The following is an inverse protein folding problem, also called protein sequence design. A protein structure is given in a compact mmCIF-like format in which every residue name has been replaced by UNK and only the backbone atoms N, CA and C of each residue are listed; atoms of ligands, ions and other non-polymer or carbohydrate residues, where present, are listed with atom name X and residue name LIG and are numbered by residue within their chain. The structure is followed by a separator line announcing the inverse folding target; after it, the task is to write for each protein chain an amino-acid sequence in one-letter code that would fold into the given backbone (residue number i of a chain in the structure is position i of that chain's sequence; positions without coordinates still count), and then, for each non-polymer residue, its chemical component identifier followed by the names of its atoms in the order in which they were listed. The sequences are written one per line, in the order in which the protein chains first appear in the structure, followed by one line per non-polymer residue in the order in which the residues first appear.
data_IF_912604684524
#
_entry.id   IF_912604684524
#
_cell.length_a   1.000
_cell.length_b   1.000
_cell.length_c   1.000
_cell.angle_alpha   90.00
_cell.angle_beta   90.00
_cell.angle_gamma   90.00
#
_symmetry.space_group_name_H-M   'P 1'
#
loop_
_entity.id
_entity.type
_entity.pdbx_description
1 polymer ?
#
# COMPACT_ATOMS: atom_id res chain seq x y z
N UNK A 1 1.76 16.11 -3.75
CA UNK A 1 2.20 15.30 -4.69
C UNK A 1 0.75 14.17 -3.78
N UNK A 2 0.04 13.59 -4.06
CA UNK A 2 -1.05 12.68 -3.61
C UNK A 2 0.04 11.40 -3.41
N UNK A 3 -0.64 10.10 -2.57
CA UNK A 3 -0.28 8.87 -2.06
C UNK A 3 -0.20 8.02 -3.24
N UNK A 4 -1.55 8.11 -4.16
CA UNK A 4 -1.48 7.58 -5.20
C UNK A 4 -0.71 7.60 -6.61
N UNK A 5 0.42 9.16 -6.56
CA UNK A 5 1.34 9.49 -7.11
C UNK A 5 2.16 9.08 -6.69
N UNK A 6 2.87 8.97 -5.45
CA UNK A 6 4.06 7.98 -4.95
C UNK A 6 4.31 6.73 -4.81
N UNK A 7 2.44 6.14 -5.30
CA UNK A 7 3.06 4.84 -5.52
C UNK A 7 3.44 4.16 -6.72
N UNK A 8 3.12 5.09 -7.67
CA UNK A 8 3.92 5.09 -8.94
C UNK A 8 5.67 5.66 -9.35
N UNK A 9 5.87 5.69 -8.26
CA UNK A 9 7.31 6.29 -8.42
C UNK A 9 8.19 5.50 -9.13
N UNK A 10 9.16 5.96 -9.88
CA UNK A 10 10.32 5.15 -10.45
C UNK A 10 11.09 4.74 -9.33
N UNK A 11 11.62 5.31 -8.22
CA UNK A 11 11.82 4.61 -7.19
C UNK A 11 11.53 3.51 -6.29
N UNK A 12 11.81 2.01 -6.32
CA UNK A 12 11.28 1.15 -5.48
C UNK A 12 11.12 1.47 -4.49
N UNK A 13 12.11 2.31 -3.53
CA UNK A 13 12.47 2.87 -2.03
C UNK A 13 11.07 3.97 -1.77
N UNK A 14 10.54 4.16 -2.79
CA UNK A 14 9.20 5.21 -2.61
C UNK A 14 7.84 4.49 -2.20
N UNK A 15 7.88 3.48 -3.46
CA UNK A 15 6.83 2.48 -3.47
C UNK A 15 6.43 1.99 -2.51
N UNK A 16 7.64 1.06 -1.49
CA UNK A 16 7.45 -0.01 -0.48
C UNK A 16 7.40 0.87 0.71
N UNK A 17 7.92 2.58 0.72
CA UNK A 17 7.78 3.40 1.66
C UNK A 17 5.73 3.50 1.85
N UNK A 18 5.29 3.78 0.78
CA UNK A 18 4.02 3.81 0.63
C UNK A 18 3.25 2.42 1.25
N UNK A 19 3.36 1.55 0.95
CA UNK A 19 3.16 0.31 1.62
C UNK A 19 3.01 0.31 2.80
N UNK A 20 4.42 0.39 3.48
CA UNK A 20 4.35 0.88 5.16
C UNK A 20 3.70 1.97 5.71
N UNK A 21 3.74 2.95 5.06
CA UNK A 21 2.54 3.86 5.13
C UNK A 21 1.58 4.12 5.39
N UNK A 22 0.48 3.19 4.39
CA UNK A 22 -0.82 2.90 4.03
C UNK A 22 -0.90 1.84 5.57
N UNK A 23 -0.16 0.66 5.98
CA UNK A 23 -0.02 -0.24 6.51
C UNK A 23 -0.20 0.50 8.25
N UNK A 24 0.46 1.93 8.20
CA UNK A 24 0.08 2.27 9.51
C UNK A 24 -1.19 3.32 9.58
N UNK A 25 -1.72 3.73 8.87
CA UNK A 25 -2.31 4.93 8.61
C UNK A 25 -4.03 4.03 8.25
N UNK A 26 -3.79 2.45 7.75
CA UNK A 26 -5.42 1.56 7.50
C UNK A 26 -5.22 1.31 8.92
N UNK A 27 -4.59 1.04 10.22
CA UNK A 27 -5.01 1.00 11.03
C UNK A 27 -6.20 2.03 11.98
N UNK A 28 -5.75 3.24 11.62
CA UNK A 28 -6.52 4.29 12.37
C UNK A 28 -7.45 5.06 11.58
N UNK A 29 -8.07 4.41 9.89
CA UNK A 29 -8.60 5.53 9.69
C UNK A 29 -10.27 4.80 9.38
N UNK A 30 -11.08 4.68 8.94
CA UNK A 30 -12.63 4.32 9.07
C UNK A 30 -12.71 3.03 8.26
N UNK A 31 -13.45 2.00 8.04
CA UNK A 31 -13.44 1.17 7.47
C UNK A 31 -13.72 1.14 5.60
N UNK A 32 -14.57 2.54 5.12
CA UNK A 32 -14.79 3.00 3.97
C UNK A 32 -13.41 2.95 3.19
N UNK A 33 -12.60 3.54 4.18
CA UNK A 33 -11.25 4.54 3.92
C UNK A 33 -10.39 3.29 3.14
N UNK A 34 -10.16 2.20 4.10
CA UNK A 34 -9.44 1.75 4.04
C UNK A 34 -10.04 0.33 3.12
N UNK A 35 -11.28 -0.27 2.59
CA UNK A 35 -11.60 -0.70 1.78
C UNK A 35 -11.52 0.26 -0.13
N UNK A 36 -11.80 1.58 0.16
CA UNK A 36 -12.16 2.25 -1.30
C UNK A 36 -11.23 2.91 -1.30
N UNK A 37 -9.55 3.14 -0.47
CA UNK A 37 -8.75 3.82 -0.94
C UNK A 37 -7.55 3.24 -0.50
N UNK A 38 -7.03 2.68 0.36
CA UNK A 38 -6.03 1.78 0.92
C UNK A 38 -5.98 0.21 -0.12
N UNK A 39 -7.08 -0.53 0.36
CA UNK A 39 -7.09 -2.05 -0.48
C UNK A 39 -6.62 -1.60 -2.30
N UNK A 40 -7.05 -0.66 -3.02
CA UNK A 40 -7.11 -1.01 -4.37
C UNK A 40 -4.98 -0.03 -4.73
N UNK A 41 -5.09 0.18 -3.62
CA UNK A 41 -3.47 0.62 -3.74
C UNK A 41 -2.53 -0.63 -3.46
N UNK A 42 -2.74 -0.56 -2.42
CA UNK A 42 -1.84 -2.34 -2.13
C UNK A 42 -2.03 -3.25 -3.06
N UNK A 43 -3.19 -3.75 -3.17
CA UNK A 43 -3.27 -4.44 -5.00
C UNK A 43 -2.43 -4.09 -5.94
N UNK A 44 -2.78 -2.77 -6.33
CA UNK A 44 -1.57 -2.52 -7.08
C UNK A 44 -0.34 -2.26 -6.94
N UNK A 45 0.65 -2.38 -5.87
CA UNK A 45 1.63 -2.57 -4.79
C UNK A 45 2.03 -4.25 -5.13
N UNK A 46 1.20 -4.46 -4.78
CA UNK A 46 1.20 -6.27 -5.08
C UNK A 46 1.46 -6.63 -6.31
N UNK A 47 1.59 -6.45 -7.55
CA UNK A 47 1.84 -6.56 -8.45
C UNK A 47 3.21 -6.00 -9.26
N UNK A 48 4.11 -4.94 -8.64
CA UNK A 48 5.17 -4.23 -8.91
C UNK A 48 6.30 -5.31 -9.01
N UNK A 49 7.23 -4.44 -10.42
CA UNK A 49 7.87 -5.40 -10.40
C UNK A 49 9.14 -5.30 -9.56
N UNK A 50 9.29 -4.84 -8.14
CA UNK A 50 10.40 -4.96 -7.46
C UNK A 50 9.96 -5.41 -6.32
N UNK A 51 10.92 -6.73 -5.68
CA UNK A 51 9.95 -7.69 -4.60
C UNK A 51 9.77 -6.87 -3.38
N UNK A 52 10.68 -6.23 -3.00
CA UNK A 52 10.67 -5.66 -1.36
C UNK A 52 9.04 -5.24 -1.71
N UNK A 53 8.56 -4.56 -2.88
CA UNK A 53 7.03 -3.62 -2.85
C UNK A 53 6.17 -4.61 -3.08
N UNK A 54 6.22 -5.67 -3.69
CA UNK A 54 5.21 -6.50 -3.43
C UNK A 54 5.39 -7.42 -1.71
N UNK A 55 6.14 -7.60 -1.46
CA UNK A 55 6.61 -7.76 -0.02
C UNK A 55 6.21 -7.32 1.12
N UNK A 56 6.07 -6.28 1.22
CA UNK A 56 5.52 -5.05 1.77
C UNK A 56 3.77 -4.75 1.56
N UNK A 57 3.47 -4.29 0.59
CA UNK A 57 2.34 -4.29 0.06
C UNK A 57 1.22 -5.74 0.86
N UNK A 58 1.54 -6.78 0.10
CA UNK A 58 1.26 -8.00 0.99
C UNK A 58 0.76 -7.94 2.75
N UNK A 59 2.46 -7.73 3.43
CA UNK A 59 2.10 -7.86 4.34
C UNK A 59 1.44 -6.56 5.23
N UNK A 60 1.10 -5.32 4.14
CA UNK A 60 0.53 -4.52 4.57
C UNK A 60 -1.51 -4.87 4.78
N UNK A 61 -1.44 -5.55 3.50
CA UNK A 61 -2.64 -5.89 3.26
C UNK A 61 -3.13 -6.85 4.36
N UNK A 62 -2.36 -7.79 4.24
CA UNK A 62 -3.00 -8.90 5.55
C UNK A 62 -2.56 -8.56 7.24
N UNK A 63 -2.10 -7.79 7.22
CA UNK A 63 -2.31 -6.61 8.82
C UNK A 63 -3.14 -5.98 8.37
N UNK A 64 -4.10 -5.35 7.99
CA UNK A 64 -5.14 -4.44 8.06
C UNK A 64 -6.36 -5.52 7.72
N UNK A 65 -6.09 -6.95 7.30
CA UNK A 65 -7.72 -8.18 7.63
C UNK A 65 -7.52 -7.49 6.27
N UNK A 66 -7.52 -7.04 5.27
CA UNK A 66 -7.84 -6.81 3.99
C UNK A 66 -7.51 -8.41 2.95
N UNK A 67 -8.57 -8.83 2.96
CA UNK A 67 -9.16 -10.39 2.13
C UNK A 67 -9.64 -9.71 0.84
#
# INVERSE_FOLDING_TARGET
MGVVQLSEDNVPNVRFGVAKGLQKIGKVVDGSILQNEIKPILMNLMNDADFDVRYFAEEAKNSLGLH
#
